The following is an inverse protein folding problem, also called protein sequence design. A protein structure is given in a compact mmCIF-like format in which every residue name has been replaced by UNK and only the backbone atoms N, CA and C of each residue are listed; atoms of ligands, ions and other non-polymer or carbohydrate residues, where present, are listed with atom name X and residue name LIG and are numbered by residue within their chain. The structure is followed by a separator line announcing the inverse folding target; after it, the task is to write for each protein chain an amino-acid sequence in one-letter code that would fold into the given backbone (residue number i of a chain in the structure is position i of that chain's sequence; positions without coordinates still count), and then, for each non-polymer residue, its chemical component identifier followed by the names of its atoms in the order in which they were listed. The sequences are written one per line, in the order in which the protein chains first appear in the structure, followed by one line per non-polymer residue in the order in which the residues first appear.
data_IF_884753017950
#
_entry.id   IF_884753017950
#
_cell.length_a   1.000
_cell.length_b   1.000
_cell.length_c   1.000
_cell.angle_alpha   90.00
_cell.angle_beta   90.00
_cell.angle_gamma   90.00
#
_symmetry.space_group_name_H-M   'P 1'
#
loop_
_entity.id
_entity.type
_entity.pdbx_description
1 polymer ?
#
# COMPACT_ATOMS: atom_id res chain seq x y z
N UNK A 1 -5.82 40.33 -3.56
CA UNK A 1 -5.84 40.20 -2.00
C UNK A 1 -5.84 38.78 -1.24
N UNK A 2 -4.42 38.29 -1.13
CA UNK A 2 -4.60 36.90 -0.56
C UNK A 2 -4.20 36.74 0.93
N UNK A 3 -5.20 36.42 1.67
CA UNK A 3 -5.44 35.83 3.32
C UNK A 3 -4.63 34.58 3.26
N UNK A 4 -3.16 34.36 3.75
CA UNK A 4 -2.75 33.02 4.39
C UNK A 4 -3.17 32.91 5.71
N UNK A 5 -3.81 31.15 5.68
CA UNK A 5 -3.56 30.79 7.14
C UNK A 5 -2.27 30.12 7.61
N UNK A 6 -2.08 30.88 8.65
CA UNK A 6 -0.96 30.75 9.37
C UNK A 6 -0.84 29.91 10.86
N UNK A 7 -0.42 28.25 10.83
CA UNK A 7 0.35 27.92 11.82
C UNK A 7 -0.48 28.36 13.50
N UNK A 8 0.20 27.18 14.10
CA UNK A 8 0.37 25.74 14.52
C UNK A 8 0.37 25.33 15.86
N UNK A 9 -0.43 24.35 16.30
CA UNK A 9 -0.07 24.24 18.10
C UNK A 9 0.26 22.79 18.05
N UNK A 10 1.24 22.23 17.58
CA UNK A 10 1.73 20.80 17.84
C UNK A 10 2.11 21.01 19.44
N UNK A 11 1.44 20.23 19.92
CA UNK A 11 1.36 19.61 21.22
C UNK A 11 1.87 17.98 20.95
N UNK A 12 3.30 17.90 21.26
CA UNK A 12 3.93 16.93 21.14
C UNK A 12 3.48 16.17 22.61
N UNK A 13 3.03 14.88 22.32
CA UNK A 13 3.09 14.45 23.47
C UNK A 13 3.77 13.06 23.42
N UNK A 14 5.32 13.05 23.97
CA UNK A 14 6.26 11.99 24.06
C UNK A 14 5.83 10.76 25.26
N UNK A 15 5.36 9.56 24.59
CA UNK A 15 4.82 8.52 25.78
C UNK A 15 6.13 7.91 25.46
N UNK A 16 7.62 7.74 26.64
CA UNK A 16 8.24 6.80 26.99
C UNK A 16 8.03 5.26 26.90
N UNK A 17 8.04 4.48 26.18
CA UNK A 17 7.83 3.05 27.07
C UNK A 17 8.95 2.26 27.02
N UNK A 18 9.02 2.07 28.53
CA UNK A 18 10.09 1.04 28.67
C UNK A 18 9.82 -0.59 28.72
N UNK A 19 10.17 -1.49 27.76
CA UNK A 19 9.91 -2.46 27.66
C UNK A 19 11.29 -3.37 27.88
N UNK A 20 11.88 -3.77 28.98
CA UNK A 20 12.28 -4.50 29.63
C UNK A 20 11.88 -6.56 29.37
N UNK A 21 12.76 -6.81 28.92
CA UNK A 21 12.15 -8.74 28.62
C UNK A 21 13.30 -8.95 27.73
N UNK A 22 14.36 -9.30 27.94
CA UNK A 22 14.90 -10.11 26.73
C UNK A 22 14.60 -11.62 26.63
N UNK A 23 14.43 -12.09 24.91
CA UNK A 23 14.58 -13.26 24.72
C UNK A 23 16.20 -13.41 23.56
N UNK A 24 16.96 -14.54 24.00
CA UNK A 24 18.34 -14.25 23.10
C UNK A 24 18.23 -15.00 22.01
N UNK A 25 19.11 -14.68 21.00
CA UNK A 25 19.39 -15.09 19.54
C UNK A 25 19.26 -16.05 18.89
N UNK A 26 18.75 -16.51 17.59
CA UNK A 26 19.85 -17.27 16.92
C UNK A 26 18.96 -16.57 15.56
N UNK A 27 20.16 -15.36 14.76
CA UNK A 27 19.69 -15.56 13.32
C UNK A 27 21.13 -16.42 12.76
N UNK A 28 20.79 -16.99 11.38
CA UNK A 28 21.63 -17.76 11.10
C UNK A 28 21.13 -16.73 9.40
N UNK A 29 22.10 -16.12 9.56
CA UNK A 29 23.00 -15.43 8.42
C UNK A 29 23.43 -16.15 7.22
N UNK A 30 22.65 -16.60 6.34
CA UNK A 30 23.30 -17.15 4.66
C UNK A 30 23.77 -15.99 4.09
N UNK A 31 25.03 -15.89 4.46
CA UNK A 31 25.58 -15.25 2.70
C UNK A 31 25.95 -16.08 2.08
N UNK A 32 26.05 -15.80 0.34
CA UNK A 32 26.43 -15.22 -0.76
C UNK A 32 26.62 -16.39 -1.54
N UNK A 33 26.82 -16.12 -2.72
CA UNK A 33 27.29 -17.05 -4.07
C UNK A 33 26.17 -18.62 -4.36
N UNK A 34 25.28 -18.22 -5.44
CA UNK A 34 25.39 -19.45 -6.31
C UNK A 34 24.85 -18.51 -7.91
N UNK A 35 26.19 -18.25 -8.21
CA UNK A 35 26.63 -18.80 -9.55
C UNK A 35 25.79 -19.30 -10.74
N UNK A 36 25.38 -17.94 -11.83
CA UNK A 36 24.53 -18.25 -13.01
C UNK A 36 25.31 -19.33 -13.72
N UNK A 37 25.07 -20.63 -14.34
CA UNK A 37 25.81 -21.32 -15.46
C UNK A 37 24.88 -21.19 -16.55
N UNK A 38 25.10 -20.11 -17.55
CA UNK A 38 24.58 -20.36 -18.26
C UNK A 38 25.85 -20.19 -19.49
N UNK A 39 26.11 -21.30 -20.01
CA UNK A 39 26.95 -21.99 -21.18
C UNK A 39 26.20 -21.82 -22.50
N UNK A 40 26.51 -20.67 -23.17
CA UNK A 40 25.98 -20.45 -24.64
C UNK A 40 27.09 -21.19 -25.41
N UNK A 41 26.48 -21.95 -26.07
CA UNK A 41 26.73 -23.33 -27.19
C UNK A 41 27.69 -22.15 -28.11
N UNK A 42 28.67 -22.43 -28.36
CA UNK A 42 29.26 -22.13 -30.11
C UNK A 42 28.92 -23.32 -31.15
N UNK A 43 28.26 -22.13 -32.21
CA UNK A 43 27.88 -23.07 -33.12
C UNK A 43 28.68 -23.44 -33.86
N UNK A 44 28.77 -24.72 -35.19
CA UNK A 44 29.47 -25.77 -35.86
C UNK A 44 29.89 -24.62 -36.80
N UNK A 45 31.39 -24.71 -36.95
CA UNK A 45 32.37 -24.60 -38.31
C UNK A 45 31.89 -25.38 -39.52
N UNK A 46 30.95 -25.19 -40.10
CA UNK A 46 30.88 -26.26 -41.21
C UNK A 46 32.23 -26.19 -42.63
N UNK A 47 33.08 -27.13 -42.35
CA UNK A 47 34.07 -27.32 -42.97
C UNK A 47 33.89 -27.83 -44.48
N UNK A 48 33.51 -26.78 -45.50
CA UNK A 48 33.06 -27.40 -46.81
C UNK A 48 34.43 -28.03 -47.71
N UNK A 49 34.87 -28.79 -47.94
CA UNK A 49 36.01 -29.56 -48.99
C UNK A 49 35.53 -29.97 -50.32
N UNK A 50 35.88 -28.73 -51.03
CA UNK A 50 35.81 -29.75 -52.44
C UNK A 50 36.82 -29.52 -53.17
N UNK A 51 37.33 -30.70 -53.17
CA UNK A 51 38.60 -31.40 -54.10
C UNK A 51 38.09 -31.47 -55.26
N UNK A 52 38.36 -30.58 -56.23
CA UNK A 52 37.84 -31.31 -57.78
C UNK A 52 39.61 -30.09 -58.48
N UNK A 53 40.75 -30.63 -58.23
CA UNK A 53 41.69 -30.62 -59.63
C UNK A 53 41.57 -30.85 -60.84
N UNK A 54 41.45 -30.33 -61.92
CA UNK A 54 42.07 -30.49 -63.19
C UNK A 54 43.58 -30.57 -63.55
N UNK A 55 43.55 -31.96 -63.69
CA UNK A 55 45.11 -32.29 -64.37
C UNK A 55 45.64 -31.52 -65.24
N UNK A 56 46.55 -30.50 -65.77
CA UNK A 56 46.79 -30.06 -67.32
C UNK A 56 48.02 -30.71 -67.21
N UNK A 57 47.98 -31.59 -68.33
CA UNK A 57 48.52 -32.48 -68.92
C UNK A 57 49.45 -31.74 -70.25
N UNK A 58 51.46 -31.88 -69.71
CA UNK A 58 52.03 -31.02 -70.43
C UNK A 58 52.95 -31.98 -71.07
N UNK A 59 53.10 -32.63 -71.88
CA UNK A 59 54.33 -33.52 -72.75
C UNK A 59 54.42 -33.52 -74.23
N UNK A 60 54.36 -32.60 -75.54
CA UNK A 60 55.92 -32.45 -75.41
C UNK A 60 56.48 -34.15 -76.09
N UNK A 61 56.70 -34.34 -77.46
CA UNK A 61 57.18 -35.00 -78.60
C UNK A 61 57.44 -36.40 -78.56
N UNK A 62 57.37 -37.20 -79.08
CA UNK A 62 58.00 -37.20 -80.58
C UNK A 62 57.27 -38.23 -81.21
N UNK A 63 57.40 -38.14 -83.02
CA UNK A 63 57.21 -39.20 -84.12
C UNK A 63 57.60 -38.64 -85.12
N UNK A 64 58.67 -39.14 -85.54
CA UNK A 64 59.50 -39.19 -87.24
C UNK A 64 58.47 -39.73 -88.39
N UNK A 65 57.87 -39.37 -89.41
CA UNK A 65 57.43 -39.53 -90.27
C UNK A 65 57.15 -38.87 -91.52
N UNK A 66 58.58 -38.84 -92.05
CA UNK A 66 58.47 -38.10 -93.26
C UNK A 66 58.27 -38.96 -95.00
N UNK A 67 56.96 -38.44 -95.19
CA UNK A 67 56.76 -38.87 -96.52
C UNK A 67 56.09 -37.84 -97.61
N UNK A 68 56.60 -36.82 -98.22
CA UNK A 68 56.26 -36.33 -99.48
C UNK A 68 54.88 -35.68 -100.08
N UNK A 69 55.38 -33.97 -99.94
CA UNK A 69 54.65 -33.26 -101.37
C UNK A 69 53.48 -33.87 -101.66
N UNK A 70 52.53 -32.92 -101.43
CA UNK A 70 51.69 -31.72 -102.46
C UNK A 70 51.23 -30.23 -101.78
N UNK A 71 51.48 -29.30 -103.02
CA UNK A 71 51.83 -27.94 -102.28
C UNK A 71 49.77 -27.17 -102.25
N UNK A 72 49.64 -27.35 -101.17
CA UNK A 72 48.13 -26.37 -100.68
C UNK A 72 48.40 -25.22 -101.04
N UNK A 73 47.47 -24.10 -101.74
CA UNK A 73 47.45 -22.75 -102.02
C UNK A 73 47.49 -22.06 -100.51
N UNK A 74 47.96 -20.97 -100.94
CA UNK A 74 48.40 -20.49 -100.06
C UNK A 74 46.59 -19.30 -99.66
N UNK A 75 45.57 -19.37 -97.98
CA UNK A 75 44.45 -19.24 -98.27
C UNK A 75 44.30 -17.85 -98.23
N UNK A 76 43.46 -17.33 -99.49
CA UNK A 76 43.08 -16.09 -99.51
C UNK A 76 41.94 -16.00 -98.60
N UNK A 77 42.34 -15.31 -97.50
CA UNK A 77 41.67 -14.69 -96.50
C UNK A 77 40.15 -13.49 -97.32
N UNK A 78 38.98 -14.40 -97.40
CA UNK A 78 37.57 -13.37 -98.25
C UNK A 78 37.37 -12.96 -97.09
N UNK A 79 37.24 -11.56 -97.49
CA UNK A 79 36.04 -10.66 -96.97
C UNK A 79 35.40 -11.21 -96.07
N UNK A 80 34.76 -11.93 -96.61
CA UNK A 80 33.65 -12.54 -95.36
C UNK A 80 33.42 -13.18 -94.56
N UNK A 81 34.83 -13.78 -94.73
CA UNK A 81 35.39 -14.33 -93.02
C UNK A 81 36.09 -13.03 -92.30
N UNK A 82 36.37 -12.22 -92.73
CA UNK A 82 36.79 -10.98 -91.61
C UNK A 82 35.28 -10.48 -91.18
N UNK A 83 34.58 -10.08 -91.60
CA UNK A 83 32.81 -9.71 -91.56
C UNK A 83 32.17 -10.52 -90.46
N UNK A 84 32.53 -12.42 -90.79
CA UNK A 84 31.92 -13.33 -90.07
C UNK A 84 32.71 -13.36 -88.37
N UNK A 85 34.15 -12.75 -88.39
CA UNK A 85 34.49 -12.98 -87.18
C UNK A 85 34.06 -11.31 -86.33
N UNK A 86 34.22 -10.19 -87.12
CA UNK A 86 33.59 -9.24 -86.63
C UNK A 86 32.13 -8.85 -85.96
N UNK A 87 31.39 -9.99 -86.57
CA UNK A 87 30.21 -9.57 -86.23
C UNK A 87 30.17 -10.65 -84.89
N UNK A 88 30.52 -11.67 -84.93
CA UNK A 88 30.58 -12.67 -83.56
C UNK A 88 31.60 -12.11 -82.45
N UNK A 89 32.59 -11.26 -82.18
CA UNK A 89 32.99 -10.28 -81.64
C UNK A 89 32.14 -8.88 -81.06
N UNK A 90 31.30 -8.85 -81.81
CA UNK A 90 30.30 -7.57 -81.44
C UNK A 90 29.10 -8.84 -80.84
N UNK A 91 28.65 -9.96 -81.00
CA UNK A 91 27.66 -10.41 -80.32
C UNK A 91 28.33 -10.74 -79.30
N UNK A 92 29.89 -11.25 -78.87
CA UNK A 92 30.16 -11.71 -77.59
C UNK A 92 30.49 -10.43 -76.46
N UNK A 93 30.73 -9.56 -77.16
CA UNK A 93 30.57 -7.98 -76.15
C UNK A 93 29.49 -7.99 -76.17
N UNK A 94 28.43 -7.58 -76.46
CA UNK A 94 26.77 -7.89 -76.49
C UNK A 94 26.19 -8.82 -75.35
N UNK A 95 26.40 -9.85 -75.73
CA UNK A 95 26.27 -10.94 -74.83
C UNK A 95 26.86 -10.37 -73.38
N UNK A 96 28.69 -10.17 -72.96
CA UNK A 96 29.07 -9.95 -72.24
C UNK A 96 28.38 -8.53 -70.85
N UNK A 97 27.96 -7.63 -71.83
CA UNK A 97 27.31 -6.46 -71.32
C UNK A 97 26.28 -6.90 -70.91
N UNK A 98 25.04 -7.26 -71.60
CA UNK A 98 23.52 -7.70 -70.99
C UNK A 98 24.02 -8.54 -69.38
N UNK A 99 25.18 -9.62 -69.65
CA UNK A 99 25.23 -10.38 -68.86
C UNK A 99 25.60 -9.57 -67.06
N UNK A 100 26.43 -8.59 -67.45
CA UNK A 100 26.96 -7.37 -66.35
C UNK A 100 25.62 -6.77 -66.09
N UNK A 101 24.73 -6.21 -66.69
CA UNK A 101 23.54 -5.90 -66.64
C UNK A 101 22.56 -6.48 -65.79
N UNK A 102 22.56 -7.95 -66.07
CA UNK A 102 21.69 -8.54 -65.25
C UNK A 102 22.40 -9.14 -63.99
N UNK A 103 23.68 -9.15 -63.73
CA UNK A 103 24.52 -9.34 -62.21
C UNK A 103 23.84 -8.17 -61.74
N UNK A 104 24.20 -6.90 -62.21
CA UNK A 104 23.72 -5.28 -61.38
C UNK A 104 22.45 -5.18 -60.92
N UNK A 105 21.34 -5.79 -61.92
CA UNK A 105 19.74 -6.01 -61.66
C UNK A 105 19.49 -6.94 -60.51
N UNK A 106 20.45 -8.23 -60.43
CA UNK A 106 20.10 -9.23 -59.02
C UNK A 106 20.54 -8.78 -57.81
N UNK A 107 21.77 -7.77 -57.78
CA UNK A 107 22.30 -7.17 -56.70
C UNK A 107 21.68 -6.23 -56.18
N UNK A 108 20.81 -5.50 -56.87
CA UNK A 108 19.80 -4.19 -56.48
C UNK A 108 18.50 -4.64 -56.05
N UNK A 109 18.09 -5.85 -56.69
CA UNK A 109 16.95 -6.72 -56.36
C UNK A 109 17.10 -7.13 -54.83
N UNK A 110 18.56 -7.91 -54.47
CA UNK A 110 18.95 -8.23 -53.51
C UNK A 110 18.93 -7.19 -52.29
N UNK A 111 19.45 -5.96 -52.63
CA UNK A 111 19.38 -4.94 -51.31
C UNK A 111 18.21 -4.64 -51.01
N UNK A 112 17.41 -4.63 -52.13
CA UNK A 112 15.90 -4.01 -51.79
C UNK A 112 14.92 -4.75 -50.94
N UNK A 113 15.59 -6.55 -51.23
CA UNK A 113 14.56 -7.52 -50.50
C UNK A 113 15.57 -7.56 -49.34
N UNK A 114 16.47 -7.02 -48.97
CA UNK A 114 17.27 -7.21 -47.67
C UNK A 114 16.63 -6.13 -46.75
N UNK A 115 16.46 -4.52 -47.35
CA UNK A 115 15.87 -3.42 -47.12
C UNK A 115 14.45 -3.62 -46.37
N UNK A 116 13.78 -4.13 -46.74
CA UNK A 116 12.32 -4.67 -46.98
C UNK A 116 12.01 -5.56 -45.69
N UNK A 117 13.14 -6.31 -45.54
CA UNK A 117 13.57 -7.30 -44.75
C UNK A 117 13.36 -6.84 -43.46
N UNK A 118 14.65 -6.15 -43.13
CA UNK A 118 15.17 -5.12 -42.11
C UNK A 118 14.06 -4.15 -41.59
N UNK A 119 13.39 -3.21 -42.36
CA UNK A 119 12.54 -2.29 -41.70
C UNK A 119 11.02 -3.64 -41.53
N UNK A 120 10.76 -4.49 -41.76
CA UNK A 120 9.90 -5.58 -41.41
C UNK A 120 9.93 -6.05 -39.57
N UNK A 121 11.15 -6.52 -39.98
CA UNK A 121 11.70 -7.05 -38.50
C UNK A 121 11.88 -5.75 -37.42
N UNK A 122 12.18 -4.59 -37.85
CA UNK A 122 11.87 -3.04 -37.09
C UNK A 122 10.66 -2.94 -36.53
N UNK A 123 9.67 -2.92 -37.34
CA UNK A 123 7.99 -2.47 -37.11
C UNK A 123 7.62 -3.83 -36.42
N UNK A 124 7.98 -5.06 -36.50
CA UNK A 124 7.55 -6.32 -35.44
C UNK A 124 8.60 -5.73 -34.20
N UNK A 125 9.70 -5.62 -34.04
CA UNK A 125 10.21 -5.46 -33.12
C UNK A 125 9.48 -4.22 -32.08
N UNK A 126 9.08 -3.52 -32.76
CA UNK A 126 8.49 -2.46 -32.07
C UNK A 126 6.65 -2.46 -31.51
N UNK A 127 6.45 -3.11 -32.47
CA UNK A 127 5.20 -3.60 -31.93
C UNK A 127 5.09 -4.41 -30.75
N UNK A 128 5.74 -5.29 -30.73
CA UNK A 128 6.19 -6.20 -29.34
C UNK A 128 6.40 -5.84 -28.24
N UNK A 129 7.40 -4.99 -28.64
CA UNK A 129 7.60 -3.69 -26.99
C UNK A 129 6.04 -2.97 -26.87
N UNK A 130 5.78 -2.10 -27.58
CA UNK A 130 4.51 -1.66 -27.32
C UNK A 130 3.82 -2.15 -26.58
N UNK A 131 3.13 -3.83 -27.40
CA UNK A 131 2.45 -4.55 -26.88
C UNK A 131 2.53 -4.88 -25.07
N UNK A 132 4.52 -5.12 -25.14
CA UNK A 132 4.75 -5.73 -24.24
C UNK A 132 4.45 -4.75 -22.74
N UNK A 133 4.56 -3.00 -23.48
CA UNK A 133 4.19 -1.69 -22.56
C UNK A 133 3.53 -1.84 -22.04
N UNK A 134 1.82 -1.91 -23.06
CA UNK A 134 0.78 -1.97 -22.52
C UNK A 134 0.14 -2.78 -21.59
N UNK A 135 0.61 -4.29 -21.93
CA UNK A 135 0.39 -5.60 -21.40
C UNK A 135 1.04 -5.06 -19.70
N UNK A 136 2.30 -4.76 -19.48
CA UNK A 136 2.80 -4.15 -18.45
C UNK A 136 2.19 -3.10 -17.79
N UNK A 137 1.47 -1.96 -18.42
CA UNK A 137 0.45 -0.92 -17.33
C UNK A 137 -0.95 -1.33 -16.86
N UNK A 138 -1.48 -2.36 -17.38
CA UNK A 138 -2.62 -3.22 -17.90
C UNK A 138 -2.25 -4.26 -16.51
N UNK A 139 -1.52 -4.96 -16.34
CA UNK A 139 -1.37 -5.69 -14.93
C UNK A 139 -0.26 -4.61 -13.83
N UNK A 140 0.33 -3.93 -14.13
CA UNK A 140 -0.27 -2.61 -12.67
C UNK A 140 -1.03 -2.36 -11.95
N UNK A 141 -1.96 -1.49 -13.34
CA UNK A 141 -3.63 -1.51 -13.03
C UNK A 141 -4.33 -2.21 -12.12
N UNK A 142 -4.21 -3.37 -12.97
CA UNK A 142 -5.29 -4.56 -12.21
C UNK A 142 -4.30 -4.80 -10.63
N UNK A 143 -3.11 -4.93 -10.34
CA UNK A 143 -2.47 -4.96 -9.37
C UNK A 143 -3.02 -4.06 -7.78
N UNK A 144 -2.78 -2.57 -8.60
CA UNK A 144 -3.28 -1.59 -8.10
C UNK A 144 -4.79 -1.49 -7.81
N UNK A 145 -5.56 -1.34 -8.25
CA UNK A 145 -7.34 -1.72 -8.24
C UNK A 145 -7.50 -3.19 -7.54
N UNK A 146 -6.78 -4.51 -7.65
CA UNK A 146 -6.85 -5.73 -6.79
C UNK A 146 -6.43 -5.28 -5.43
N UNK A 147 -5.29 -4.63 -5.01
CA UNK A 147 -5.06 -4.19 -4.06
C UNK A 147 -5.48 -3.03 -3.08
N UNK A 148 -5.86 -2.45 -3.80
CA UNK A 148 -7.14 -0.83 -3.37
C UNK A 148 -8.57 -1.71 -2.75
N UNK A 149 -9.07 -2.58 -3.57
CA UNK A 149 -10.64 -3.31 -3.37
C UNK A 149 -9.97 -4.54 -1.78
N UNK A 150 -8.76 -4.73 -2.15
CA UNK A 150 -8.43 -5.64 -0.88
C UNK A 150 -8.57 -4.91 0.03
N UNK A 151 -7.74 -3.54 0.26
CA UNK A 151 -7.54 -2.65 1.39
C UNK A 151 -8.41 -2.01 1.93
N UNK A 152 -9.41 -1.85 0.45
CA UNK A 152 -10.96 -1.43 1.09
C UNK A 152 -12.57 -2.78 1.73
N UNK A 153 -11.82 -3.64 0.75
CA UNK A 153 -12.73 -4.81 1.63
C UNK A 153 -12.39 -5.01 3.05
N UNK A 154 -11.19 -4.90 4.02
CA UNK A 154 -10.46 -4.81 4.97
C UNK A 154 -10.63 -3.75 6.07
N UNK A 155 -11.50 -2.56 4.87
CA UNK A 155 -12.21 -1.34 5.96
C UNK A 155 -13.62 -1.69 6.30
N UNK A 156 -13.80 -2.70 5.57
CA UNK A 156 -15.79 -2.90 5.91
C UNK A 156 -15.62 -4.41 6.34
N UNK A 157 -14.71 -4.85 6.92
CA UNK A 157 -15.53 -6.30 7.61
C UNK A 157 -15.62 -5.69 9.04
N UNK A 158 -16.64 -5.62 8.74
CA UNK A 158 -17.67 -5.26 10.09
C UNK A 158 -17.80 -6.94 10.99
N UNK A 159 -18.64 -7.07 12.47
CA UNK A 159 -18.36 -7.62 13.18
C UNK A 159 -18.19 -7.21 14.70
N UNK A 160 -18.61 -8.46 15.59
CA UNK A 160 -18.49 -8.15 17.16
C UNK A 160 -16.69 -7.95 17.65
N UNK A 161 -17.52 -6.79 18.53
CA UNK A 161 -15.87 -6.99 19.51
C UNK A 161 -15.80 -7.19 20.46
N UNK A 162 -15.00 -6.95 21.68
CA UNK A 162 -14.78 -6.31 23.06
C UNK A 162 -13.60 -5.55 23.05
N UNK A 163 -13.19 -5.53 24.46
CA UNK A 163 -12.37 -4.43 24.58
C UNK A 163 -12.46 -4.41 25.70
N UNK A 164 -10.94 -3.20 26.56
CA UNK A 164 -10.72 -3.54 27.62
C UNK A 164 -9.91 -1.48 27.41
N UNK A 165 -10.03 -0.41 28.09
CA UNK A 165 -9.69 0.72 27.96
C UNK A 165 -9.40 1.02 29.72
N UNK A 166 -8.34 2.30 29.79
CA UNK A 166 -7.91 2.64 30.95
C UNK A 166 -7.33 3.91 30.59
N UNK A 167 -8.23 5.10 31.48
CA UNK A 167 -7.76 6.35 31.23
C UNK A 167 -7.89 7.71 32.48
N UNK A 168 -7.86 8.85 31.79
CA UNK A 168 -8.70 9.89 33.29
C UNK A 168 -9.64 10.06 32.78
N UNK A 169 -10.37 10.96 33.78
CA UNK A 169 -11.78 11.10 33.89
C UNK A 169 -11.52 12.89 34.23
N UNK A 170 -12.13 13.74 33.44
CA UNK A 170 -12.28 15.09 33.72
C UNK A 170 -13.31 15.79 34.10
N UNK A 171 -13.66 16.13 35.27
CA UNK A 171 -14.88 16.53 35.63
C UNK A 171 -14.98 18.38 35.03
N UNK A 172 -15.90 18.53 34.75
CA UNK A 172 -16.52 19.53 34.09
C UNK A 172 -17.50 20.35 34.93
N UNK A 173 -17.72 21.83 34.42
CA UNK A 173 -18.69 22.79 34.69
C UNK A 173 -18.45 22.67 36.09
N UNK A 174 -19.80 22.43 36.83
CA UNK A 174 -19.70 22.83 38.58
C UNK A 174 -19.35 21.65 39.13
N UNK A 175 -19.37 20.14 38.70
CA UNK A 175 -18.31 19.47 38.97
C UNK A 175 -16.42 19.48 39.27
N UNK A 176 -16.45 20.46 38.55
CA UNK A 176 -14.87 20.98 38.39
C UNK A 176 -14.77 22.21 39.67
N UNK A 177 -15.80 23.16 39.22
CA UNK A 177 -15.96 24.35 40.07
C UNK A 177 -16.45 24.86 40.89
N UNK A 178 -17.05 24.04 41.48
CA UNK A 178 -17.92 23.94 42.88
C UNK A 178 -17.05 24.87 44.12
N UNK A 179 -18.05 25.56 44.83
CA UNK A 179 -17.72 26.38 45.75
C UNK A 179 -16.94 25.12 47.05
N UNK A 180 -17.01 26.15 47.92
CA UNK A 180 -16.33 25.58 49.20
C UNK A 180 -17.04 24.31 50.14
N UNK A 181 -18.20 24.87 50.42
CA UNK A 181 -19.23 24.10 50.60
C UNK A 181 -20.17 23.03 49.56
N UNK A 182 -19.83 22.86 48.73
CA UNK A 182 -20.41 21.65 47.69
C UNK A 182 -19.56 20.34 47.49
N UNK A 183 -18.00 20.69 47.40
CA UNK A 183 -17.24 19.92 47.39
C UNK A 183 -17.06 19.24 45.67
N UNK A 184 -16.26 19.97 45.00
CA UNK A 184 -15.43 20.21 43.53
C UNK A 184 -14.72 18.56 43.75
N UNK A 185 -14.24 18.70 42.37
CA UNK A 185 -13.54 17.19 41.92
C UNK A 185 -12.33 17.43 40.76
N UNK A 186 -11.22 17.13 41.11
CA UNK A 186 -9.67 16.67 40.62
C UNK A 186 -10.00 15.73 39.50
N UNK A 187 -9.25 16.00 38.04
CA UNK A 187 -9.12 14.65 37.41
C UNK A 187 -9.19 13.37 38.19
N UNK A 188 -9.89 12.28 37.82
CA UNK A 188 -9.76 11.25 38.37
C UNK A 188 -9.09 10.35 37.32
N UNK A 189 -9.10 8.60 37.39
CA UNK A 189 -9.21 7.72 36.89
C UNK A 189 -10.38 7.00 36.43
N UNK A 190 -10.19 6.25 34.93
CA UNK A 190 -11.29 5.84 34.43
C UNK A 190 -10.90 4.31 33.65
N UNK A 191 -12.33 3.17 33.76
CA UNK A 191 -11.87 1.79 33.16
C UNK A 191 -13.01 1.85 32.46
N UNK A 192 -12.82 1.12 31.45
CA UNK A 192 -14.25 0.98 30.35
C UNK A 192 -13.98 -0.57 29.57
N UNK A 193 -15.15 -1.44 29.86
CA UNK A 193 -15.16 -2.08 29.13
C UNK A 193 -15.97 -2.65 27.88
N UNK A 194 -15.72 -2.29 26.32
CA UNK A 194 -16.73 -1.76 25.68
C UNK A 194 -17.11 -3.29 24.74
N UNK A 195 -18.53 -3.33 24.24
CA UNK A 195 -18.59 -4.44 23.71
C UNK A 195 -19.44 -3.83 22.40
N UNK A 196 -19.50 -3.94 21.02
CA UNK A 196 -19.55 -3.24 19.58
C UNK A 196 -19.91 -4.61 18.87
N UNK A 197 -21.09 -3.56 17.72
CA UNK A 197 -21.06 -4.84 16.46
C UNK A 197 -20.97 -3.64 15.29
N UNK A 198 -19.94 -3.86 14.29
CA UNK A 198 -19.95 -2.90 13.51
C UNK A 198 -20.24 -3.64 12.61
N UNK A 199 -21.47 -2.75 11.67
CA UNK A 199 -21.94 -3.54 10.65
C UNK A 199 -20.92 -3.47 9.58
N UNK A 200 -20.91 -4.91 8.94
CA UNK A 200 -20.49 -5.46 7.62
C UNK A 200 -20.93 -4.65 6.42
N UNK A 201 -19.66 -4.39 5.74
CA UNK A 201 -20.12 -2.85 3.95
C UNK A 201 -20.91 -1.78 4.76
N UNK A 202 -20.97 -1.49 5.97
CA UNK A 202 -21.57 -0.24 6.74
C UNK A 202 -20.82 1.05 7.40
N UNK A 203 -21.11 1.75 6.77
CA UNK A 203 -20.13 3.22 8.18
C UNK A 203 -20.23 3.11 9.33
N UNK A 204 -21.55 2.83 9.70
CA UNK A 204 -22.37 2.41 11.00
C UNK A 204 -21.83 1.10 11.96
N UNK A 205 -21.74 1.35 13.01
CA UNK A 205 -21.88 0.24 14.30
C UNK A 205 -22.75 0.33 15.58
N UNK A 206 -22.99 -0.46 16.41
CA UNK A 206 -23.38 -0.30 17.53
C UNK A 206 -22.38 -0.62 18.91
N UNK A 207 -22.43 0.06 19.58
CA UNK A 207 -21.44 -0.03 20.97
C UNK A 207 -22.69 -0.37 22.12
N UNK A 208 -22.12 -0.87 23.00
CA UNK A 208 -22.59 -1.16 24.77
C UNK A 208 -21.28 -0.93 25.59
N UNK A 209 -21.22 -0.53 26.16
CA UNK A 209 -20.08 -0.33 27.21
C UNK A 209 -20.44 -0.12 28.74
N UNK A 210 -19.79 -0.56 29.74
CA UNK A 210 -19.21 -0.42 31.04
C UNK A 210 -18.60 0.17 31.06
N UNK A 211 -18.56 0.91 32.06
CA UNK A 211 -17.30 1.87 32.46
C UNK A 211 -18.02 2.49 34.29
N UNK A 212 -15.87 2.55 34.64
CA UNK A 212 -16.25 2.81 36.18
C UNK A 212 -14.98 4.11 36.33
N UNK A 213 -15.61 5.46 37.19
CA UNK A 213 -14.98 6.55 37.15
C UNK A 213 -14.67 6.62 38.69
N UNK A 214 -13.76 7.32 39.01
CA UNK A 214 -13.35 7.74 40.16
C UNK A 214 -12.76 8.82 40.02
N UNK A 215 -13.10 9.98 40.62
CA UNK A 215 -12.78 11.31 40.37
C UNK A 215 -12.04 11.53 42.27
N UNK A 216 -11.41 12.46 41.76
CA UNK A 216 -10.44 12.83 43.04
C UNK A 216 -11.39 13.95 43.33
N UNK A 217 -11.84 13.92 44.93
CA UNK A 217 -11.86 14.94 46.00
C UNK A 217 -11.39 16.30 45.84
N UNK A 218 -11.95 17.68 46.23
CA UNK A 218 -10.80 18.44 46.18
C UNK A 218 -10.59 18.77 48.30
N UNK A 219 -9.27 19.11 48.17
CA UNK A 219 -9.27 20.01 49.31
C UNK A 219 -9.65 20.99 49.84
N UNK A 220 -10.22 21.72 50.40
CA UNK A 220 -10.51 23.41 50.19
C UNK A 220 -9.81 24.20 51.12
N UNK A 221 -10.20 23.40 52.72
CA UNK A 221 -9.43 23.63 54.05
C UNK A 221 -9.67 22.70 55.03
N UNK A 222 -8.12 22.72 56.36
CA UNK A 222 -8.38 21.81 57.18
C UNK A 222 -9.63 20.81 57.78
N UNK A 223 -10.85 21.67 57.70
CA UNK A 223 -11.87 20.99 58.16
C UNK A 223 -13.05 20.41 56.84
N UNK A 224 -12.93 20.87 56.03
CA UNK A 224 -13.34 20.04 54.19
C UNK A 224 -12.48 19.60 53.31
N UNK A 225 -13.02 18.49 52.87
CA UNK A 225 -12.21 17.27 51.63
C UNK A 225 -13.11 17.08 51.14
N UNK A 226 -13.70 17.17 49.92
CA UNK A 226 -15.04 16.09 49.57
C UNK A 226 -14.45 15.18 49.22
N UNK A 227 -15.09 13.86 49.50
CA UNK A 227 -14.75 12.04 49.25
C UNK A 227 -14.64 12.36 47.55
N UNK A 228 -13.95 11.06 47.27
CA UNK A 228 -13.98 10.70 46.35
C UNK A 228 -15.11 10.22 45.31
N UNK A 229 -15.28 10.94 44.09
CA UNK A 229 -17.03 10.47 43.70
C UNK A 229 -16.65 9.36 42.74
N UNK A 230 -17.36 8.79 42.74
CA UNK A 230 -17.30 7.12 42.18
C UNK A 230 -18.64 7.39 41.14
N UNK A 231 -18.30 7.48 39.94
CA UNK A 231 -19.31 6.75 38.92
C UNK A 231 -19.29 5.29 38.50
N UNK A 232 -20.70 4.90 38.42
CA UNK A 232 -20.61 3.93 37.66
C UNK A 232 -21.89 3.92 36.07
N UNK A 233 -21.23 3.47 35.20
CA UNK A 233 -22.13 4.15 33.73
C UNK A 233 -22.35 3.08 32.89
N UNK A 234 -23.32 2.91 32.59
CA UNK A 234 -23.42 1.90 31.15
C UNK A 234 -23.95 3.26 30.10
N UNK A 235 -23.41 2.89 28.78
CA UNK A 235 -23.61 3.60 28.09
C UNK A 235 -24.23 2.47 26.39
N UNK A 236 -25.17 3.24 25.92
CA UNK A 236 -25.53 2.56 24.41
C UNK A 236 -25.48 3.47 23.52
N UNK A 237 -24.69 3.33 22.18
CA UNK A 237 -24.10 4.28 21.65
C UNK A 237 -24.53 3.65 20.24
N UNK A 238 -24.47 4.56 19.08
CA UNK A 238 -24.57 4.61 17.97
C UNK A 238 -23.07 4.86 17.48
N UNK A 239 -22.66 4.66 16.42
CA UNK A 239 -20.90 4.68 15.79
C UNK A 239 -21.20 4.84 14.38
N UNK A 240 -20.05 5.74 14.17
CA UNK A 240 -19.74 6.21 12.78
C UNK A 240 -18.89 6.37 12.31
N UNK A 241 -18.09 5.14 11.35
CA UNK A 241 -16.58 5.26 11.23
C UNK A 241 -16.58 5.96 9.70
N UNK A 242 -15.43 7.31 10.11
CA UNK A 242 -15.47 8.16 8.71
C UNK A 242 -14.37 7.98 8.30
N UNK A 243 -14.37 7.38 7.09
CA UNK A 243 -12.97 7.01 6.49
C UNK A 243 -11.81 8.32 6.47
N UNK A 244 -10.96 8.66 6.62
CA UNK A 244 -10.25 9.76 6.74
C UNK A 244 -8.81 8.90 6.14
N UNK A 245 -9.11 8.44 4.98
CA UNK A 245 -7.43 8.80 3.99
C UNK A 245 -7.33 7.69 4.21
N UNK A 246 -5.91 7.40 3.74
CA UNK A 246 -5.33 6.16 3.28
C UNK A 246 -4.66 5.58 4.78
N UNK A 247 -5.55 4.42 5.31
CA UNK A 247 -5.31 2.92 5.50
C UNK A 247 -4.59 2.73 6.89
N UNK A 248 -4.45 3.22 7.93
CA UNK A 248 -3.55 2.83 9.41
C UNK A 248 -4.62 3.23 10.52
N UNK A 249 -5.46 4.24 10.35
CA UNK A 249 -6.15 4.81 11.44
C UNK A 249 -7.35 5.44 11.10
N UNK A 250 -8.59 4.53 11.77
CA UNK A 250 -9.87 4.49 11.32
C UNK A 250 -10.61 5.69 12.56
N UNK A 251 -10.91 7.02 11.94
CA UNK A 251 -11.04 7.84 12.64
C UNK A 251 -12.74 7.44 13.05
N UNK A 252 -13.61 7.64 14.33
CA UNK A 252 -15.07 7.16 14.33
C UNK A 252 -15.83 8.27 15.30
N UNK A 253 -16.94 8.62 15.56
CA UNK A 253 -17.69 9.50 16.19
C UNK A 253 -18.70 8.38 16.52
N UNK A 254 -18.79 8.42 17.98
CA UNK A 254 -20.34 7.85 18.61
C UNK A 254 -20.93 9.13 19.56
N UNK A 255 -22.17 8.27 19.58
CA UNK A 255 -23.29 9.12 20.69
C UNK A 255 -24.17 8.22 20.70
N UNK A 256 -25.24 8.54 21.73
CA UNK A 256 -26.27 7.88 22.78
C UNK A 256 -26.46 8.06 24.14
N UNK A 257 -27.14 7.25 24.29
CA UNK A 257 -27.66 7.09 26.38
C UNK A 257 -26.77 6.92 26.90
N UNK A 258 -26.43 7.17 28.15
CA UNK A 258 -25.88 6.93 29.34
C UNK A 258 -26.83 6.91 30.54
N UNK A 259 -26.61 5.86 31.50
CA UNK A 259 -26.76 5.69 32.64
C UNK A 259 -25.98 5.53 33.19
N UNK A 260 -25.88 6.63 34.51
CA UNK A 260 -24.64 6.79 35.64
C UNK A 260 -25.57 6.86 37.02
N UNK A 261 -24.40 5.90 37.65
CA UNK A 261 -25.26 6.04 39.25
C UNK A 261 -23.94 6.23 40.18
N UNK A 262 -24.22 7.38 40.87
CA UNK A 262 -23.14 8.23 41.43
C UNK A 262 -23.54 8.00 42.99
N UNK A 263 -21.88 7.69 43.18
CA UNK A 263 -21.34 7.49 44.87
C UNK A 263 -20.44 7.99 45.15
N UNK A 264 -20.39 7.84 46.83
CA UNK A 264 -18.91 8.36 47.01
C UNK A 264 -19.04 9.72 47.84
N UNK A 265 -20.42 10.65 47.36
CA UNK A 265 -20.24 11.83 47.77
C UNK A 265 -21.05 12.50 48.97
N UNK A 266 -21.07 13.25 49.55
CA UNK A 266 -21.70 13.48 50.82
C UNK A 266 -23.27 14.33 50.32
N UNK A 267 -24.26 13.81 50.89
CA UNK A 267 -25.70 13.95 50.79
C UNK A 267 -26.41 14.99 51.58
N UNK A 268 -25.74 15.60 52.87
CA UNK A 268 -26.13 16.44 53.63
C UNK A 268 -25.12 17.54 53.45
N UNK A 269 -25.09 18.88 53.28
CA UNK A 269 -23.99 20.00 53.62
C UNK A 269 -24.64 20.79 54.09
N UNK A 270 -25.34 20.68 54.93
CA UNK A 270 -26.04 21.32 56.16
C UNK A 270 -24.55 21.88 57.11
N UNK A 271 -24.17 20.97 57.40
CA UNK A 271 -22.35 22.04 57.74
C UNK A 271 -21.39 21.94 57.20
N UNK A 272 -20.42 22.39 56.69
CA UNK A 272 -19.36 22.44 55.74
C UNK A 272 -18.53 22.27 56.21
N UNK A 273 -18.41 22.31 57.49
CA UNK A 273 -17.08 21.38 58.39
C UNK A 273 -17.03 20.28 58.97
N UNK A 274 -18.55 19.50 58.88
CA UNK A 274 -18.52 18.34 59.00
C UNK A 274 -19.71 17.43 57.90
N UNK A 275 -19.65 17.47 57.15
CA UNK A 275 -20.34 16.85 56.00
C UNK A 275 -20.50 15.38 56.98
N UNK A 276 -22.36 15.03 56.97
CA UNK A 276 -22.32 13.74 57.27
C UNK A 276 -23.33 12.89 56.13
N UNK A 277 -23.42 11.72 56.12
CA UNK A 277 -24.12 10.63 55.28
C UNK A 277 -22.87 10.66 53.62
N UNK A 278 -22.51 10.10 53.64
CA UNK A 278 -21.50 9.59 52.27
C UNK A 278 -22.92 8.33 51.68
N UNK A 279 -22.85 8.70 50.20
CA UNK A 279 -23.94 7.72 49.22
C UNK A 279 -23.38 6.51 48.77
N UNK A 280 -23.67 5.82 49.66
CA UNK A 280 -22.93 4.47 49.00
C UNK A 280 -23.81 3.68 47.68
N UNK A 281 -23.23 2.43 46.75
CA UNK A 281 -23.68 1.73 46.12
C UNK A 281 -25.33 1.44 46.13
N UNK A 282 -25.48 0.91 47.38
CA UNK A 282 -26.97 0.49 47.65
C UNK A 282 -28.03 1.57 47.14
N UNK A 283 -27.86 2.71 48.37
CA UNK A 283 -28.57 3.61 48.07
C UNK A 283 -28.60 4.42 46.89
N UNK A 284 -27.98 4.06 45.69
CA UNK A 284 -27.64 4.91 44.91
C UNK A 284 -28.34 4.59 43.62
N UNK A 285 -29.52 5.53 43.17
CA UNK A 285 -30.07 4.99 41.87
C UNK A 285 -29.52 5.54 40.45
N UNK A 286 -29.66 4.90 39.54
CA UNK A 286 -29.30 5.03 38.17
C UNK A 286 -30.13 6.30 37.65
N UNK A 287 -29.03 7.06 36.66
CA UNK A 287 -29.60 8.48 36.05
C UNK A 287 -29.41 8.44 34.87
N UNK A 288 -30.16 9.01 33.78
CA UNK A 288 -30.17 8.72 32.83
C UNK A 288 -29.07 10.56 32.05
N UNK A 289 -28.61 10.32 30.77
CA UNK A 289 -28.30 10.96 30.55
C UNK A 289 -27.80 10.76 29.02
N UNK A 290 -26.81 11.54 28.21
CA UNK A 290 -26.21 11.63 26.79
C UNK A 290 -24.90 11.77 27.02
N UNK A 291 -24.30 11.02 25.97
CA UNK A 291 -23.05 10.91 25.75
C UNK A 291 -22.68 10.93 24.47
N UNK A 292 -21.10 11.57 24.28
CA UNK A 292 -21.01 11.94 22.59
C UNK A 292 -19.73 12.05 22.82
N UNK A 293 -18.87 11.30 21.57
CA UNK A 293 -17.62 11.55 21.58
C UNK A 293 -16.79 11.13 20.70
N UNK A 294 -14.98 11.24 19.98
CA UNK A 294 -14.59 10.35 18.73
C UNK A 294 -13.19 9.72 19.41
N UNK A 295 -12.59 8.90 18.55
CA UNK A 295 -12.01 7.99 18.55
C UNK A 295 -11.36 7.54 17.79
N UNK A 296 -9.67 6.99 17.70
CA UNK A 296 -9.11 6.88 16.54
C UNK A 296 -9.05 5.07 16.76
N UNK A 297 -9.10 3.95 16.20
CA UNK A 297 -8.74 2.76 16.31
C UNK A 297 -7.46 2.75 15.16
N UNK A 298 -6.67 2.23 15.63
CA UNK A 298 -5.27 1.83 14.90
C UNK A 298 -4.98 -0.42 15.34
N UNK A 299 -5.42 -0.42 13.97
CA UNK A 299 -5.50 -2.60 13.51
C UNK A 299 -4.43 -2.69 13.35
N UNK A 300 -4.08 -3.93 14.03
CA UNK A 300 -2.87 -4.66 14.36
C UNK A 300 -3.02 -5.75 14.02
N UNK A 301 -3.00 -6.23 12.56
CA UNK A 301 -3.17 -8.03 12.37
C UNK A 301 -4.80 -7.68 11.86
N UNK A 302 -5.37 -9.32 12.26
CA UNK A 302 -6.59 -9.67 11.64
C UNK A 302 -7.90 -9.65 12.83
N UNK A 303 -7.21 -9.97 14.29
CA UNK A 303 -8.08 -9.57 15.51
C UNK A 303 -8.13 -8.80 16.34
N UNK A 304 -6.69 -7.61 16.25
CA UNK A 304 -6.92 -6.69 17.42
C UNK A 304 -6.71 -5.43 17.19
N UNK A 305 -7.34 -4.25 17.79
CA UNK A 305 -7.00 -3.03 17.50
C UNK A 305 -6.31 -1.82 18.86
N UNK A 306 -5.58 -1.03 18.66
CA UNK A 306 -5.45 -0.27 19.78
C UNK A 306 -6.29 0.88 19.63
N UNK A 307 -7.25 1.49 20.44
CA UNK A 307 -8.09 3.18 20.20
C UNK A 307 -8.04 3.79 21.33
N UNK A 308 -8.15 4.96 20.58
CA UNK A 308 -7.78 5.60 22.07
C UNK A 308 -9.36 7.08 21.64
N UNK A 309 -9.99 6.98 22.73
CA UNK A 309 -11.10 7.82 22.42
C UNK A 309 -11.61 8.83 23.61
N UNK A 310 -12.36 9.70 22.97
CA UNK A 310 -12.78 10.91 24.30
C UNK A 310 -14.31 11.07 23.93
N UNK A 311 -14.67 11.36 25.26
CA UNK A 311 -16.26 10.96 25.48
C UNK A 311 -16.38 12.23 26.44
N UNK A 312 -17.75 13.37 25.95
CA UNK A 312 -18.37 14.37 26.95
C UNK A 312 -19.09 13.59 27.43
N UNK A 313 -19.88 13.10 28.82
CA UNK A 313 -21.02 12.44 28.91
C UNK A 313 -21.43 13.80 29.79
N UNK A 314 -22.70 13.71 29.90
CA UNK A 314 -23.75 14.83 30.39
C UNK A 314 -25.07 13.91 30.88
N UNK A 315 -24.74 13.60 32.39
CA UNK A 315 -26.26 13.16 33.14
C UNK A 315 -26.77 14.28 33.63
N UNK A 316 -28.13 13.93 33.87
CA UNK A 316 -29.42 15.33 34.78
C UNK A 316 -29.66 14.83 36.14
N UNK A 317 -28.39 14.72 37.33
CA UNK A 317 -29.30 14.23 38.30
C UNK A 317 -30.42 14.67 39.05
N UNK A 318 -31.51 14.93 37.74
CA UNK A 318 -32.65 15.48 38.36
C UNK A 318 -33.21 13.56 39.32
N UNK A 319 -33.50 14.49 40.59
CA UNK A 319 -33.45 13.33 41.63
C UNK A 319 -33.20 12.18 42.35
N UNK A 320 -31.42 13.29 42.33
CA UNK A 320 -30.40 12.97 43.67
C UNK A 320 -30.76 13.55 44.76
N UNK A 321 -31.32 13.06 45.61
CA UNK A 321 -31.60 13.56 46.86
C UNK A 321 -30.03 13.83 47.34
N UNK A 322 -29.57 15.60 47.69
CA UNK A 322 -28.13 15.16 48.17
C UNK A 322 -27.40 15.70 47.10
N UNK A 323 -27.33 15.26 45.97
CA UNK A 323 -25.85 15.38 45.16
C UNK A 323 -26.03 17.06 44.77
N UNK A 324 -25.03 17.65 44.91
CA UNK A 324 -24.70 18.72 45.31
C UNK A 324 -25.07 20.02 43.66
N UNK A 325 -25.21 19.00 42.77
CA UNK A 325 -24.68 20.00 41.41
C UNK A 325 -26.05 19.57 40.51
N UNK A 326 -26.94 20.63 39.87
CA UNK A 326 -28.28 20.41 38.66
C UNK A 326 -27.36 19.80 37.61
N UNK A 327 -26.47 19.39 37.34
CA UNK A 327 -25.84 18.49 36.09
C UNK A 327 -24.80 18.20 36.56
N UNK A 328 -24.29 16.99 36.37
CA UNK A 328 -23.09 16.19 36.32
C UNK A 328 -22.33 15.99 34.74
N UNK A 329 -21.46 16.49 34.73
CA UNK A 329 -20.44 16.91 33.36
C UNK A 329 -19.23 16.44 33.75
N UNK A 330 -18.68 15.46 32.70
CA UNK A 330 -17.57 15.18 32.72
C UNK A 330 -16.56 14.35 31.47
N UNK A 331 -15.68 14.43 31.16
CA UNK A 331 -14.92 13.83 29.62
C UNK A 331 -14.00 13.22 30.58
N UNK A 332 -14.42 11.53 30.24
CA UNK A 332 -13.25 10.28 30.03
C UNK A 332 -12.42 10.39 29.06
N UNK A 333 -10.70 10.33 29.21
CA UNK A 333 -10.04 10.12 27.66
C UNK A 333 -9.34 8.70 27.90
N UNK A 334 -9.71 7.86 27.64
CA UNK A 334 -9.37 6.42 27.08
C UNK A 334 -8.17 6.03 26.09
N UNK A 335 -7.35 4.93 26.55
CA UNK A 335 -6.71 4.43 25.99
C UNK A 335 -6.79 2.90 26.23
N UNK A 336 -7.29 2.02 25.08
CA UNK A 336 -7.40 0.18 25.01
C UNK A 336 -7.30 -0.57 24.35
N UNK A 337 -7.54 -1.61 23.98
CA UNK A 337 -7.00 -2.90 23.23
C UNK A 337 -8.31 -3.14 22.96
N UNK A 338 -9.03 -3.59 22.21
CA UNK A 338 -10.26 -4.06 21.50
C UNK A 338 -9.51 -5.86 20.51
N UNK A 339 -10.49 -6.48 20.79
CA UNK A 339 -10.33 -8.14 19.87
C UNK A 339 -11.46 -7.88 19.32
#
# INVERSE_FOLDING_TARGET
MRIGFSSSCAIGLAIALTLGGVSTAQAQQRDSTRRTTRTTRPRTARRTTSSQRIPISKDRNTSTGEVAAQPAPTPAVNQDSIAAAERARQDSIAAVERARQDSIARVEQMRRDSIAAAERRRQDSVAAVEKARQDSIARADSIARAEAARISMRRWLGGAYIGIAGGASLPMGDMKSAATNTGGYNTGWNVTVPIGWDISHSPFGIRVDGSFDRLAGKNYNAAFSAPDLTVYSGNADLKLRVPLGRTWSRFYVLGGATASKFTGFNQDFTNPNAPTNQRTFSNASWKWGWNAGGGFNFNFGHMTGLFVESRYVSVKPDAVTGFPYAEAKFVPIILGIQF
#
